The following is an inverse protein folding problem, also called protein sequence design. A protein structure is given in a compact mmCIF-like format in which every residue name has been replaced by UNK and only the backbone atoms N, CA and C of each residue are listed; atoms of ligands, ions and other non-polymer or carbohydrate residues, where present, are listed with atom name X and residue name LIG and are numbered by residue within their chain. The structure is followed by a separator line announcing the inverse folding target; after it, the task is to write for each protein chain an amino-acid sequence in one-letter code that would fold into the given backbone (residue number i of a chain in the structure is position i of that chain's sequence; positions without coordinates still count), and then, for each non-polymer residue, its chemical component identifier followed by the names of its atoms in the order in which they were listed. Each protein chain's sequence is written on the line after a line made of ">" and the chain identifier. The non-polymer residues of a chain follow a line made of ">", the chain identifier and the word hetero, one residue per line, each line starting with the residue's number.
data_IF_535609205106
#
_entry.id   IF_535609205106
#
_cell.length_a   1.000
_cell.length_b   1.000
_cell.length_c   1.000
_cell.angle_alpha   90.00
_cell.angle_beta   90.00
_cell.angle_gamma   90.00
#
_symmetry.space_group_name_H-M   'P 1'
#
loop_
_entity.id
_entity.type
_entity.pdbx_description
1 polymer ?
#
# COMPACT_ATOMS: atom_id res chain seq x y z
N UNK A 1 22.89 11.43 -7.71
CA UNK A 1 22.42 9.94 -7.41
C UNK A 1 23.90 9.35 -6.76
N UNK A 2 23.49 9.46 -5.33
CA UNK A 2 24.49 8.23 -4.40
C UNK A 2 23.62 7.12 -5.03
N UNK A 3 24.61 6.21 -5.41
CA UNK A 3 24.50 4.66 -5.25
C UNK A 3 25.62 4.14 -4.12
N UNK A 4 24.92 3.75 -2.68
CA UNK A 4 25.46 3.56 -1.82
C UNK A 4 26.10 2.22 -2.21
N UNK A 5 27.32 2.21 -1.98
CA UNK A 5 28.35 0.96 -2.68
C UNK A 5 28.42 -0.05 -1.23
N UNK A 6 27.11 -1.01 -1.11
CA UNK A 6 27.21 -1.57 0.01
C UNK A 6 28.06 -2.67 -0.27
N UNK A 7 29.16 -2.25 0.38
CA UNK A 7 30.20 -3.43 0.65
C UNK A 7 29.24 -4.43 1.56
N UNK A 8 29.18 -5.93 0.88
CA UNK A 8 28.22 -6.95 1.71
C UNK A 8 29.36 -7.99 1.82
N UNK A 9 29.59 -8.41 2.79
CA UNK A 9 30.31 -9.97 2.74
C UNK A 9 30.03 -11.38 1.93
N UNK A 10 31.28 -10.96 0.94
CA UNK A 10 30.91 -12.24 0.14
C UNK A 10 30.11 -13.59 0.91
N UNK A 11 29.68 -13.99 1.61
CA UNK A 11 29.27 -15.19 2.40
C UNK A 11 27.59 -14.52 1.76
N UNK A 12 27.52 -13.41 2.03
CA UNK A 12 25.49 -12.75 2.51
C UNK A 12 25.16 -12.49 0.83
N UNK A 13 25.79 -12.83 -0.06
CA UNK A 13 25.27 -12.45 -1.32
C UNK A 13 24.22 -13.32 -1.64
N UNK A 14 24.45 -14.75 -1.73
CA UNK A 14 23.58 -15.67 -2.25
C UNK A 14 22.30 -15.38 -1.48
N UNK A 15 22.34 -15.22 0.37
CA UNK A 15 21.11 -15.42 0.44
C UNK A 15 19.92 -13.58 0.91
N UNK A 16 21.14 -12.16 0.07
CA UNK A 16 20.41 -10.84 -0.28
C UNK A 16 19.63 -11.32 -1.70
N UNK A 17 20.74 -12.87 -2.91
CA UNK A 17 19.71 -12.62 -4.21
C UNK A 17 18.08 -13.16 -3.89
N UNK A 18 18.56 -14.25 -2.87
CA UNK A 18 17.25 -15.19 -2.59
C UNK A 18 15.86 -14.21 -2.04
N UNK A 19 16.72 -13.57 -1.30
CA UNK A 19 15.21 -12.58 -0.65
C UNK A 19 14.79 -11.35 -1.82
N UNK A 20 16.11 -10.76 -2.44
CA UNK A 20 15.34 -10.29 -3.39
C UNK A 20 14.33 -10.53 -4.94
N UNK A 21 14.58 -11.93 -4.74
CA UNK A 21 14.28 -12.41 -5.76
C UNK A 21 12.68 -13.04 -5.18
N UNK A 22 12.88 -14.00 -4.02
CA UNK A 22 11.52 -13.80 -3.36
C UNK A 22 10.93 -12.44 -3.01
N UNK A 23 10.69 -11.08 -2.95
CA UNK A 23 10.26 -10.00 -2.77
C UNK A 23 8.97 -10.06 -3.46
N UNK A 24 9.05 -9.83 -5.06
CA UNK A 24 7.80 -9.84 -5.94
C UNK A 24 6.97 -10.52 -6.18
N UNK A 25 7.33 -11.42 -4.96
CA UNK A 25 5.95 -12.92 -4.66
C UNK A 25 5.17 -12.52 -3.46
N UNK A 26 5.48 -11.33 -2.85
CA UNK A 26 5.07 -11.11 -1.51
C UNK A 26 3.82 -10.02 -2.01
N UNK A 27 2.48 -10.62 -2.15
CA UNK A 27 1.07 -10.02 -2.31
C UNK A 27 1.25 -8.71 -1.07
N UNK A 28 1.95 -7.12 -1.79
CA UNK A 28 1.31 -6.43 -0.86
C UNK A 28 2.79 -5.78 -0.66
N UNK A 29 3.95 -6.30 -1.04
CA UNK A 29 4.91 -5.90 -0.60
C UNK A 29 5.86 -4.65 -1.64
N UNK A 30 4.77 -4.49 -3.18
CA UNK A 30 5.23 -3.58 -4.22
C UNK A 30 4.12 -2.22 -4.19
N UNK A 31 3.68 -1.84 -3.20
CA UNK A 31 2.25 -1.03 -2.59
C UNK A 31 1.56 -0.72 -4.09
N UNK A 32 1.48 -1.51 -4.77
CA UNK A 32 0.14 -1.70 -5.65
C UNK A 32 -1.23 -2.43 -5.17
N UNK A 33 -1.79 -1.46 -4.40
CA UNK A 33 -2.94 -1.78 -3.96
C UNK A 33 -3.82 -2.04 -5.32
N UNK A 34 -4.50 -3.08 -5.54
CA UNK A 34 -5.13 -3.69 -7.01
C UNK A 34 -6.79 -2.45 -6.95
N UNK A 35 -6.31 -1.47 -7.33
CA UNK A 35 -7.00 0.21 -7.38
C UNK A 35 -8.04 -0.09 -8.65
N UNK A 36 -9.41 0.15 -8.47
CA UNK A 36 -10.32 0.44 -9.98
C UNK A 36 -9.68 1.79 -10.69
N UNK A 37 -10.29 1.68 -12.31
CA UNK A 37 -10.18 2.75 -13.16
C UNK A 37 -10.86 3.96 -12.73
N UNK A 38 -10.37 5.46 -12.87
CA UNK A 38 -11.15 5.90 -12.36
C UNK A 38 -12.57 6.47 -12.72
N UNK A 39 -12.45 6.39 -13.69
CA UNK A 39 -14.17 6.47 -14.35
C UNK A 39 -14.73 4.89 -14.02
N UNK A 40 -14.70 4.33 -13.65
CA UNK A 40 -15.54 3.48 -13.27
C UNK A 40 -16.07 3.60 -11.52
N UNK A 41 -14.75 4.24 -10.53
CA UNK A 41 -15.20 4.97 -9.61
C UNK A 41 -16.01 5.89 -9.43
N UNK A 42 -16.28 6.86 -10.64
CA UNK A 42 -16.86 8.07 -11.15
C UNK A 42 -18.39 7.42 -10.95
N UNK A 43 -18.58 6.23 -12.05
CA UNK A 43 -19.57 5.57 -12.21
C UNK A 43 -20.68 5.26 -11.18
N UNK A 44 -19.30 4.36 -10.43
CA UNK A 44 -20.50 3.41 -9.15
C UNK A 44 -20.59 4.49 -8.11
N UNK A 45 -19.95 5.83 -8.12
CA UNK A 45 -19.67 6.36 -6.87
C UNK A 45 -21.03 8.11 -8.09
N UNK A 46 -22.17 7.59 -6.71
CA UNK A 46 -23.50 8.50 -6.99
C UNK A 46 -22.95 9.96 -6.36
N UNK A 47 -22.01 10.04 -5.60
CA UNK A 47 -21.89 11.23 -4.74
C UNK A 47 -20.63 11.50 -4.79
N UNK A 48 -20.00 12.43 -5.61
CA UNK A 48 -18.39 13.15 -5.02
C UNK A 48 -18.29 14.44 -4.28
N UNK A 49 -17.86 14.68 -3.40
CA UNK A 49 -17.53 15.94 -2.27
C UNK A 49 -16.29 16.07 -1.98
N UNK A 50 -15.58 17.02 -1.72
CA UNK A 50 -14.32 17.56 -1.43
C UNK A 50 -14.46 17.93 0.19
N UNK A 51 -14.23 17.56 1.38
CA UNK A 51 -14.14 18.21 2.28
C UNK A 51 -12.65 17.74 3.25
N UNK A 52 -12.53 18.11 4.36
CA UNK A 52 -11.13 17.73 5.24
C UNK A 52 -12.33 17.27 6.65
N UNK A 53 -11.59 15.99 6.75
CA UNK A 53 -11.96 15.54 8.08
C UNK A 53 -11.48 16.22 9.09
N UNK A 54 -12.58 16.52 10.42
CA UNK A 54 -12.15 17.22 11.74
C UNK A 54 -12.08 16.47 12.69
N UNK A 55 -12.67 14.86 12.88
CA UNK A 55 -12.92 14.18 13.60
C UNK A 55 -13.15 12.50 13.63
N UNK A 56 -11.95 11.43 14.41
CA UNK A 56 -12.51 10.10 13.54
C UNK A 56 -13.57 9.93 14.57
N UNK A 57 -14.84 9.49 14.81
CA UNK A 57 -15.89 9.01 15.64
C UNK A 57 -15.85 7.49 15.46
N UNK A 58 -16.76 6.90 16.00
CA UNK A 58 -16.70 5.34 16.65
C UNK A 58 -16.54 3.90 15.12
N UNK A 59 -16.16 3.60 15.73
CA UNK A 59 -16.21 1.75 15.09
C UNK A 59 -17.05 1.02 14.98
N UNK A 60 -17.48 0.73 13.68
CA UNK A 60 -18.70 -0.40 13.43
C UNK A 60 -18.01 -1.41 13.90
N UNK A 61 -18.26 -2.49 14.91
CA UNK A 61 -17.17 -3.48 15.15
C UNK A 61 -18.07 -4.61 14.06
N UNK A 62 -18.94 -4.60 13.52
CA UNK A 62 -19.52 -6.14 12.40
C UNK A 62 -18.71 -5.66 11.20
N UNK A 63 -18.81 -4.46 10.35
CA UNK A 63 -18.00 -4.29 9.45
C UNK A 63 -16.78 -4.29 9.40
N UNK A 64 -15.83 -3.46 10.86
CA UNK A 64 -14.48 -3.30 11.11
C UNK A 64 -14.58 -1.88 10.06
N UNK A 65 -15.13 -0.96 10.39
CA UNK A 65 -15.15 0.46 9.64
C UNK A 65 -15.03 1.69 10.66
N UNK A 66 -14.87 2.74 10.30
CA UNK A 66 -14.88 3.53 11.58
C UNK A 66 -15.44 4.62 10.27
N UNK A 67 -16.96 5.67 11.49
CA UNK A 67 -16.97 6.82 10.07
C UNK A 67 -16.56 8.47 11.20
N UNK A 68 -16.52 9.33 10.31
CA UNK A 68 -15.41 10.38 10.36
C UNK A 68 -16.64 11.76 10.34
N UNK A 69 -16.21 12.67 11.02
CA UNK A 69 -17.06 14.33 10.65
C UNK A 69 -16.02 15.00 9.86
#
# INVERSE_FOLDING_TARGET
>A
MVRPRLSFPAPLLPLLLLLAAAAPAVPGATGTCPERALERRKEEANVVLTGTVEEILNVDPVQHTYSCK
#
